data_IF_190627052660
#
_entry.id   IF_190627052660
#
_cell.length_a   1.000
_cell.length_b   1.000
_cell.length_c   1.000
_cell.angle_alpha   90.00
_cell.angle_beta   90.00
_cell.angle_gamma   90.00
#
_symmetry.space_group_name_H-M   'P 1'
#
loop_
_entity.id
_entity.type
_entity.pdbx_description
1 polymer ?
#
# COMPACT_ATOMS: atom_id res chain seq x y z
N UNK A 1 -5.38 -22.64 9.45
CA UNK A 1 -5.66 -21.01 9.95
C UNK A 1 -6.93 -20.51 9.69
N UNK A 2 -7.76 -19.77 10.60
CA UNK A 2 -9.00 -19.09 10.49
C UNK A 2 -8.52 -17.94 9.07
N UNK A 3 -10.04 -17.46 9.14
CA UNK A 3 -10.29 -15.48 8.53
C UNK A 3 -9.36 -14.81 9.16
N UNK A 4 -9.90 -14.84 10.57
CA UNK A 4 -9.31 -14.10 11.13
C UNK A 4 -8.01 -13.88 11.11
N UNK A 5 -6.94 -15.03 11.52
CA UNK A 5 -5.70 -14.93 11.50
C UNK A 5 -4.94 -14.84 9.74
N UNK A 6 -5.73 -15.11 8.97
CA UNK A 6 -5.51 -14.61 7.39
C UNK A 6 -5.41 -13.10 7.06
N UNK A 7 -6.63 -12.54 7.89
CA UNK A 7 -6.51 -11.32 7.68
C UNK A 7 -5.50 -10.39 8.04
N UNK A 8 -5.18 -11.22 9.37
CA UNK A 8 -4.27 -10.63 10.31
C UNK A 8 -3.13 -10.79 9.20
N UNK A 9 -2.29 -12.18 8.72
CA UNK A 9 -1.41 -12.44 8.27
C UNK A 9 -1.00 -11.13 6.69
N UNK A 10 -2.48 -11.04 6.15
CA UNK A 10 -2.36 -9.79 4.82
C UNK A 10 -1.86 -9.14 5.26
N UNK A 11 -2.47 -8.13 6.62
CA UNK A 11 -2.35 -6.84 7.22
C UNK A 11 -0.75 -6.97 7.34
N UNK A 12 0.22 -7.64 7.79
CA UNK A 12 0.90 -8.00 8.07
C UNK A 12 2.24 -7.42 7.04
N UNK A 13 1.84 -8.52 6.15
CA UNK A 13 2.77 -9.22 5.03
C UNK A 13 2.51 -7.55 4.20
N UNK A 14 1.11 -6.77 4.31
CA UNK A 14 1.18 -5.64 3.39
C UNK A 14 1.86 -4.66 3.70
N UNK A 15 1.96 -4.42 5.45
CA UNK A 15 2.82 -3.37 5.83
C UNK A 15 4.41 -3.23 5.58
N UNK A 16 4.64 -4.73 5.90
CA UNK A 16 6.32 -5.21 5.69
C UNK A 16 6.44 -5.19 4.35
N UNK A 17 5.39 -5.19 3.10
CA UNK A 17 6.07 -4.41 1.82
C UNK A 17 6.40 -3.68 1.76
N UNK A 18 5.08 -2.72 2.27
CA UNK A 18 5.64 -1.00 2.56
C UNK A 18 6.66 -0.47 2.91
N UNK A 19 7.10 -1.24 4.08
CA UNK A 19 8.46 -0.95 4.86
C UNK A 19 9.65 -0.84 3.99
N UNK A 20 9.44 -2.49 2.63
CA UNK A 20 10.25 -2.94 2.27
C UNK A 20 10.46 -2.05 1.00
N UNK A 21 9.41 -1.70 0.46
CA UNK A 21 9.49 -0.23 -0.53
C UNK A 21 10.18 0.88 -0.28
N UNK A 22 9.89 1.38 1.10
CA UNK A 22 10.58 2.43 1.38
C UNK A 22 12.06 2.42 1.54
N UNK A 23 11.98 1.33 1.83
CA UNK A 23 13.73 1.25 1.92
C UNK A 23 14.39 1.16 1.13
N UNK A 24 13.90 0.68 -0.32
CA UNK A 24 14.60 0.53 -1.32
C UNK A 24 14.64 1.55 -2.35
N UNK A 25 14.87 2.42 -1.63
CA UNK A 25 14.78 4.42 -2.77
C UNK A 25 15.49 3.81 -3.82
N UNK A 26 16.60 3.14 -4.04
CA UNK A 26 16.56 3.01 -5.08
C UNK A 26 15.82 2.64 -6.35
N UNK A 27 14.56 2.19 -5.81
CA UNK A 27 13.78 1.30 -6.78
C UNK A 27 12.80 2.28 -7.05
N UNK A 28 12.94 2.76 -8.35
CA UNK A 28 12.10 4.00 -8.40
C UNK A 28 10.60 3.57 -8.91
N UNK A 29 9.19 4.24 -9.04
CA UNK A 29 8.03 3.33 -9.01
C UNK A 29 8.04 3.33 -10.39
N UNK A 30 8.76 4.35 -11.60
CA UNK A 30 8.95 3.67 -13.07
C UNK A 30 9.36 2.23 -13.41
N UNK A 31 10.73 1.62 -12.70
CA UNK A 31 10.94 0.52 -12.53
C UNK A 31 9.83 -0.62 -11.91
N UNK A 32 9.31 -0.23 -10.84
CA UNK A 32 8.02 -1.26 -10.34
C UNK A 32 7.13 -1.24 -11.80
N UNK A 33 6.58 -0.41 -12.10
CA UNK A 33 5.76 -0.47 -13.09
C UNK A 33 6.60 -1.31 -14.62
N UNK A 34 7.09 -0.37 -14.43
CA UNK A 34 7.59 -1.91 -15.74
C UNK A 34 8.32 -3.53 -15.59
N UNK A 35 8.68 -3.37 -14.25
CA UNK A 35 9.01 -5.24 -13.75
C UNK A 35 7.70 -5.64 -13.62
N UNK A 36 6.19 -5.05 -12.32
CA UNK A 36 5.37 -5.72 -12.02
C UNK A 36 4.31 -5.26 -12.64
N UNK A 37 3.84 -3.95 -12.59
CA UNK A 37 2.36 -3.62 -13.60
C UNK A 37 1.94 -2.79 -12.52
N UNK A 38 2.86 -2.26 -11.11
CA UNK A 38 2.07 -1.36 -10.28
C UNK A 38 3.32 -0.75 -9.58
N UNK A 39 2.95 0.46 -8.75
CA UNK A 39 4.01 0.93 -8.03
C UNK A 39 3.52 1.82 -6.68
N UNK A 40 4.08 3.00 -5.85
CA UNK A 40 3.39 2.93 -4.53
C UNK A 40 2.36 3.97 -4.91
N UNK A 41 2.45 4.64 -5.81
CA UNK A 41 1.21 5.25 -6.09
C UNK A 41 -0.51 4.23 -6.32
N UNK A 42 0.15 3.38 -7.21
CA UNK A 42 -1.32 2.48 -7.07
C UNK A 42 -1.50 1.60 -6.06
N UNK A 43 -0.72 1.10 -5.36
CA UNK A 43 -1.07 0.56 -3.71
C UNK A 43 -1.58 1.82 -3.14
N UNK A 44 -1.22 3.16 -3.06
CA UNK A 44 -2.06 4.27 -2.60
C UNK A 44 -3.23 4.24 -2.79
N UNK A 45 -3.26 4.32 -4.26
CA UNK A 45 -5.27 4.02 -5.26
C UNK A 45 -5.80 2.80 -4.46
N UNK A 46 -5.06 1.73 -4.40
CA UNK A 46 -5.71 0.71 -3.94
C UNK A 46 -6.35 0.70 -2.60
N UNK A 47 -5.73 0.41 -1.27
CA UNK A 47 -5.73 1.15 -0.27
C UNK A 47 -7.20 2.07 -0.16
N UNK A 48 -7.20 3.51 -0.77
CA UNK A 48 -8.36 3.75 -1.28
C UNK A 48 -9.63 3.41 -1.11
N UNK A 49 -9.49 3.05 -2.56
CA UNK A 49 -10.45 2.29 -2.89
C UNK A 49 -10.83 1.44 -2.00
N UNK A 50 -10.22 0.28 -1.56
CA UNK A 50 -10.53 -0.65 -0.42
C UNK A 50 -11.27 0.01 0.78
N UNK A 51 -10.84 1.33 1.10
CA UNK A 51 -11.68 2.00 1.95
C UNK A 51 -12.98 2.38 1.44
N UNK A 52 -13.18 2.80 0.72
CA UNK A 52 -14.35 3.56 -0.32
C UNK A 52 -15.44 1.97 -0.24
N UNK A 53 -14.51 0.86 -0.90
CA UNK A 53 -15.56 -0.38 -0.34
C UNK A 53 -16.46 -0.41 1.06
N UNK A 54 -15.49 -0.09 2.08
CA UNK A 54 -16.14 -0.33 3.43
C UNK A 54 -16.84 0.67 4.01
N UNK A 55 -17.21 1.99 2.95
CA UNK A 55 -17.80 3.34 3.45
C UNK A 55 -16.71 3.94 4.33
N UNK A 56 -15.52 3.77 4.17
CA UNK A 56 -14.38 4.52 4.86
C UNK A 56 -13.86 5.72 3.79
N UNK A 57 -14.14 6.97 3.90
CA UNK A 57 -13.76 8.11 3.18
C UNK A 57 -12.29 8.16 3.52
N UNK A 58 -11.34 8.06 2.92
CA UNK A 58 -10.13 8.34 3.10
C UNK A 58 -9.32 9.12 1.50
N UNK A 59 -9.07 10.26 1.72
CA UNK A 59 -8.08 11.51 0.83
C UNK A 59 -7.20 10.84 0.38
N UNK A 60 -6.82 11.27 -0.68
CA UNK A 60 -5.61 11.00 -1.63
C UNK A 60 -4.15 11.26 -0.96
N UNK A 61 -3.97 12.16 -0.11
CA UNK A 61 -3.27 12.94 0.31
C UNK A 61 -2.77 11.57 1.57
N UNK A 62 -4.12 10.99 2.49
CA UNK A 62 -4.26 10.16 3.56
C UNK A 62 -3.65 9.12 2.99
N UNK A 63 -4.00 8.20 2.08
CA UNK A 63 -3.53 7.28 1.30
C UNK A 63 -2.10 7.75 1.13
N UNK A 64 -1.56 7.98 0.36
CA UNK A 64 -0.01 8.29 0.05
C UNK A 64 0.61 8.42 1.32
N UNK A 65 -0.15 9.32 2.43
CA UNK A 65 0.81 9.06 3.57
C UNK A 65 0.92 7.95 4.35
N UNK A 66 -0.01 6.82 4.01
CA UNK A 66 0.27 6.00 4.77
C UNK A 66 1.32 4.39 3.74
N UNK A 67 0.91 4.67 2.64
CA UNK A 67 1.95 4.16 1.78
C UNK A 67 3.29 4.38 1.79
N UNK A 68 3.49 5.88 1.96
CA UNK A 68 5.33 6.23 2.40
C UNK A 68 5.42 6.17 2.93
N UNK A 69 4.44 5.94 4.23
CA UNK A 69 5.24 6.48 5.72
C UNK A 69 5.85 7.49 5.80
N UNK A 70 5.43 8.38 5.56
CA UNK A 70 5.27 10.03 5.71
C UNK A 70 4.92 10.60 5.29
N UNK A 71 4.88 12.32 6.00
CA UNK A 71 3.58 13.39 5.80
C UNK A 71 4.11 13.59 4.24
N UNK A 72 2.96 14.22 4.03
CA UNK A 72 2.52 14.13 2.09
C UNK A 72 2.84 15.81 1.84
#
# INVERSE_FOLDING_TARGET
MNDKEKKELQSAAFERLLKHLNERKDVQNIDLMNLAGFCRNCLSRWFREEGEKKGISISDPQAREHVYGMPY
#
